data_IF_881593879329
#
_entry.id   IF_881593879329
#
_cell.length_a   1.000
_cell.length_b   1.000
_cell.length_c   1.000
_cell.angle_alpha   90.00
_cell.angle_beta   90.00
_cell.angle_gamma   90.00
#
_symmetry.space_group_name_H-M   'P 1'
#
loop_
_entity.id
_entity.type
_entity.pdbx_description
1 polymer ?
#
# COMPACT_ATOMS: atom_id res chain seq x y z
N UNK A 1 -24.14 31.70 -9.34
CA UNK A 1 -23.51 31.26 -10.96
C UNK A 1 -22.54 30.15 -10.12
N UNK A 2 -22.38 29.10 -10.45
CA UNK A 2 -22.07 28.12 -9.69
C UNK A 2 -20.84 27.61 -9.35
N UNK A 3 -20.75 27.39 -8.14
CA UNK A 3 -19.16 26.99 -7.37
C UNK A 3 -18.52 25.35 -7.16
N UNK A 4 -19.19 24.84 -8.21
CA UNK A 4 -19.26 22.94 -8.09
C UNK A 4 -18.16 22.34 -8.41
N UNK A 5 -16.74 23.04 -8.64
CA UNK A 5 -15.74 22.91 -8.57
C UNK A 5 -14.74 23.08 -7.02
N UNK A 6 -14.66 24.26 -6.91
CA UNK A 6 -13.76 24.26 -5.10
C UNK A 6 -14.55 23.37 -4.44
N UNK A 7 -15.79 22.92 -4.20
CA UNK A 7 -16.34 22.00 -3.28
C UNK A 7 -16.00 20.63 -3.70
N UNK A 8 -15.83 20.15 -4.83
CA UNK A 8 -15.61 19.20 -5.48
C UNK A 8 -13.98 18.84 -4.76
N UNK A 9 -13.21 19.89 -5.09
CA UNK A 9 -12.13 19.81 -4.81
C UNK A 9 -11.82 19.45 -2.95
N UNK A 10 -12.51 20.29 -2.30
CA UNK A 10 -12.61 20.17 -0.48
C UNK A 10 -13.11 18.42 -0.26
N UNK A 11 -13.70 18.25 -0.69
CA UNK A 11 -14.17 16.38 -0.77
C UNK A 11 -13.27 15.97 -0.73
N UNK A 12 -12.44 15.78 -2.02
CA UNK A 12 -11.29 14.87 -2.30
C UNK A 12 -10.10 15.06 -1.22
N UNK A 13 -9.91 16.25 -0.88
CA UNK A 13 -9.06 16.80 -0.36
C UNK A 13 -9.21 16.32 1.25
N UNK A 14 -10.41 16.08 1.96
CA UNK A 14 -10.94 15.70 2.75
C UNK A 14 -10.83 14.15 3.37
N UNK A 15 -11.34 13.57 1.88
CA UNK A 15 -11.07 12.33 2.01
C UNK A 15 -9.87 11.60 1.81
N UNK A 16 -8.98 12.42 1.09
CA UNK A 16 -7.60 11.61 1.09
C UNK A 16 -7.01 12.22 2.22
N UNK A 17 -6.40 13.46 2.97
CA UNK A 17 -6.31 13.79 4.29
C UNK A 17 -6.87 12.48 4.98
N UNK A 18 -8.01 12.15 5.31
CA UNK A 18 -8.47 10.98 6.40
C UNK A 18 -7.63 9.59 5.92
N UNK A 19 -7.71 9.15 4.54
CA UNK A 19 -6.92 8.03 3.77
C UNK A 19 -4.85 8.12 4.55
N UNK A 20 -4.69 9.76 4.23
CA UNK A 20 -3.32 9.43 5.11
C UNK A 20 -3.01 9.13 5.96
N UNK A 21 -4.09 9.98 7.13
CA UNK A 21 -4.53 9.82 8.49
C UNK A 21 -4.27 8.57 8.84
N UNK A 22 -5.37 7.42 8.39
CA UNK A 22 -5.22 6.46 8.59
C UNK A 22 -3.74 5.67 8.37
N UNK A 23 -3.09 5.72 7.23
CA UNK A 23 -1.86 5.07 6.41
C UNK A 23 -0.91 5.48 7.50
N UNK A 24 -0.77 6.81 8.09
CA UNK A 24 0.07 6.89 9.61
C UNK A 24 -0.32 6.32 10.96
N UNK A 25 -1.73 5.83 11.09
CA UNK A 25 -1.94 5.11 12.18
C UNK A 25 -1.38 3.53 11.90
N UNK A 26 -1.73 3.08 10.89
CA UNK A 26 -1.54 2.05 10.61
C UNK A 26 0.09 1.41 10.73
N UNK A 27 0.88 2.76 10.38
CA UNK A 27 2.85 2.52 10.93
C UNK A 27 2.88 2.31 11.91
N UNK A 28 2.03 3.11 12.98
CA UNK A 28 2.06 3.30 14.48
C UNK A 28 1.79 1.78 14.86
N UNK A 29 0.44 0.93 14.48
CA UNK A 29 -0.01 -0.08 14.77
C UNK A 29 0.89 -1.11 14.19
N UNK A 30 1.66 -0.88 13.38
CA UNK A 30 3.13 -1.98 12.90
C UNK A 30 3.88 -2.36 13.20
N UNK A 31 4.52 -1.10 14.08
CA UNK A 31 5.56 -0.42 14.98
C UNK A 31 5.59 -1.32 16.16
N UNK A 32 4.23 -1.20 16.71
CA UNK A 32 3.89 -1.58 17.85
C UNK A 32 3.47 -3.50 17.71
N UNK A 33 2.86 -4.00 16.65
CA UNK A 33 3.05 -5.58 16.53
C UNK A 33 4.12 -6.41 16.52
N UNK A 34 5.15 -5.83 16.26
CA UNK A 34 6.47 -6.25 16.59
C UNK A 34 7.36 -5.76 17.08
N UNK A 35 7.33 -4.82 18.10
CA UNK A 35 7.71 -4.50 18.99
C UNK A 35 8.85 -3.71 18.72
N UNK A 36 8.79 -2.89 17.49
CA UNK A 36 9.94 -2.54 16.56
C UNK A 36 9.75 -0.77 16.92
N UNK A 37 11.11 0.34 17.53
CA UNK A 37 10.86 1.72 16.92
C UNK A 37 10.79 2.04 15.70
N UNK A 38 10.55 3.35 15.41
CA UNK A 38 10.83 3.72 13.87
C UNK A 38 12.52 3.84 13.73
N UNK A 39 12.99 4.07 14.56
CA UNK A 39 15.09 4.49 14.54
C UNK A 39 15.35 3.12 14.54
N UNK A 40 15.02 2.13 15.11
CA UNK A 40 15.47 0.93 15.64
C UNK A 40 16.62 0.17 14.37
N UNK A 41 17.65 -0.45 14.42
CA UNK A 41 18.09 -1.17 13.59
C UNK A 41 18.36 -2.60 13.77
N UNK A 42 18.11 -2.72 14.97
CA UNK A 42 18.45 -4.06 15.29
C UNK A 42 16.76 -5.05 15.52
N UNK A 43 17.00 -6.55 14.71
CA UNK A 43 15.81 -7.19 14.86
C UNK A 43 15.84 -8.69 15.43
N UNK A 44 16.61 -8.69 16.11
CA UNK A 44 17.25 -10.07 16.94
C UNK A 44 16.27 -10.35 17.57
N UNK A 45 15.24 -9.41 17.89
CA UNK A 45 13.99 -9.72 18.79
C UNK A 45 13.23 -10.69 17.85
N UNK A 46 12.79 -10.65 16.93
CA UNK A 46 12.08 -11.34 15.36
C UNK A 46 12.87 -12.45 15.10
N UNK A 47 11.75 -13.32 14.59
CA UNK A 47 12.41 -14.15 14.20
C UNK A 47 11.77 -13.79 12.74
N UNK A 48 12.38 -15.38 11.45
CA UNK A 48 12.58 -15.18 9.67
C UNK A 48 11.32 -14.71 9.83
N UNK A 49 9.92 -15.95 9.78
CA UNK A 49 8.54 -15.77 9.91
C UNK A 49 8.19 -13.77 9.79
N UNK A 50 8.79 -13.11 11.21
CA UNK A 50 8.35 -12.35 11.42
C UNK A 50 8.96 -10.75 10.66
N UNK A 51 10.23 -11.78 10.29
CA UNK A 51 11.00 -10.37 9.36
C UNK A 51 10.47 -10.36 7.99
N UNK A 52 9.94 -11.32 7.69
CA UNK A 52 9.50 -11.26 5.90
C UNK A 52 8.08 -10.68 6.35
N UNK A 53 7.32 -11.38 7.31
CA UNK A 53 5.88 -10.30 7.22
C UNK A 53 6.21 -9.09 7.55
N UNK A 54 7.21 -8.55 8.53
CA UNK A 54 7.05 -7.37 9.29
C UNK A 54 7.62 -6.14 7.55
N UNK A 55 8.48 -6.78 7.05
CA UNK A 55 9.46 -6.53 5.73
C UNK A 55 7.95 -6.29 4.84
N UNK A 56 6.94 -6.93 4.44
CA UNK A 56 5.95 -6.94 3.42
C UNK A 56 4.82 -5.99 4.00
N UNK A 57 4.52 -6.37 4.97
CA UNK A 57 3.33 -5.37 5.93
C UNK A 57 4.35 -3.54 5.81
N UNK A 58 5.41 -3.27 6.28
CA UNK A 58 6.31 -2.30 5.99
C UNK A 58 6.16 -1.93 4.20
N UNK A 59 6.44 -2.70 3.54
CA UNK A 59 6.79 -2.37 2.14
C UNK A 59 5.61 -2.03 1.90
N UNK A 60 4.08 -2.62 1.95
CA UNK A 60 2.96 -2.62 1.39
C UNK A 60 2.62 -1.44 2.14
N UNK A 61 2.92 -0.78 3.02
CA UNK A 61 2.40 0.29 3.51
C UNK A 61 2.82 1.50 3.31
N UNK A 62 4.44 1.77 2.87
CA UNK A 62 4.91 2.48 2.29
C UNK A 62 4.58 2.87 0.47
N UNK A 63 3.89 1.81 -0.10
CA UNK A 63 3.30 1.91 -1.14
C UNK A 63 2.07 2.84 -1.15
N UNK A 64 1.06 2.32 0.00
CA UNK A 64 -0.55 2.88 0.11
C UNK A 64 -0.25 4.43 0.68
N UNK A 65 0.80 5.00 0.90
CA UNK A 65 1.19 6.16 1.94
C UNK A 65 1.33 7.02 0.51
N UNK A 66 2.25 6.41 0.08
CA UNK A 66 2.65 7.01 -1.63
C UNK A 66 2.06 6.90 -2.35
N UNK A 67 1.07 6.30 -2.56
CA UNK A 67 -0.25 6.52 -3.69
C UNK A 67 -1.02 7.87 -3.17
N UNK A 68 -1.56 7.33 -1.39
CA UNK A 68 -2.37 8.61 -0.67
C UNK A 68 -1.45 9.73 -0.92
N UNK A 69 -0.68 9.69 -1.10
CA UNK A 69 0.70 11.11 -1.14
C UNK A 69 0.44 11.79 -2.10
N UNK A 70 0.83 11.12 -3.38
CA UNK A 70 0.46 11.59 -4.79
C UNK A 70 -0.56 11.87 -5.41
N UNK A 71 -1.90 11.42 -4.90
CA UNK A 71 -3.38 11.60 -5.05
C UNK A 71 -3.63 12.76 -4.60
N UNK A 72 -3.12 13.27 -3.44
CA UNK A 72 -3.23 14.57 -2.50
C UNK A 72 -2.80 15.74 -3.17
N UNK A 73 -1.77 15.86 -4.18
CA UNK A 73 -1.23 16.62 -4.68
C UNK A 73 -1.55 17.39 -5.58
N UNK A 74 -2.47 16.75 -6.50
CA UNK A 74 -3.38 16.69 -7.79
C UNK A 74 -4.66 18.36 -7.11
N UNK A 75 -5.45 17.58 -6.28
CA UNK A 75 -6.71 18.46 -5.83
C UNK A 75 -5.98 19.59 -5.30
N UNK A 76 -4.85 19.50 -4.22
CA UNK A 76 -3.93 20.40 -3.63
C UNK A 76 -3.67 21.95 -4.52
N UNK A 77 -2.97 20.94 -5.66
CA UNK A 77 -2.36 22.15 -6.83
C UNK A 77 -3.67 23.10 -7.50
N UNK A 78 -4.68 22.18 -7.32
CA UNK A 78 -5.87 22.50 -8.19
C UNK A 78 -6.62 23.99 -7.53
N UNK A 79 -6.64 23.63 -6.15
CA UNK A 79 -6.84 24.73 -5.14
C UNK A 79 -6.45 25.70 -5.45
N UNK A 80 -5.06 25.48 -4.54
CA UNK A 80 -3.89 26.73 -4.59
C UNK A 80 -3.91 27.84 -5.48
N UNK A 81 -3.88 28.04 -6.90
CA UNK A 81 -4.27 29.35 -7.63
C UNK A 81 -5.95 29.87 -7.45
N UNK A 82 -7.02 28.98 -6.64
CA UNK A 82 -8.24 29.37 -6.43
C UNK A 82 -8.14 30.50 -5.49
N UNK A 83 -7.14 29.93 -4.34
CA UNK A 83 -6.84 31.17 -3.02
C UNK A 83 -6.29 31.99 -3.39
N UNK A 84 -5.52 32.36 -4.67
CA UNK A 84 -4.65 33.51 -4.50
C UNK A 84 -5.51 34.60 -5.34
N UNK A 85 -6.48 34.03 -6.25
CA UNK A 85 -7.42 34.53 -7.15
C UNK A 85 -8.79 34.91 -6.59
N UNK A 86 -9.19 34.69 -5.44
CA UNK A 86 -10.58 34.75 -5.23
C UNK A 86 -10.48 35.09 -3.32
N UNK A 87 -10.77 36.49 -2.53
CA UNK A 87 -10.91 36.13 -1.50
C UNK A 87 -12.10 35.24 -1.10
N UNK A 88 -13.00 35.16 -1.76
CA UNK A 88 -14.57 34.33 -0.88
C UNK A 88 -13.85 33.18 -0.88
N UNK A 89 -12.97 32.57 -2.29
CA UNK A 89 -12.59 31.11 -1.84
C UNK A 89 -11.47 30.67 -0.60
N UNK A 90 -10.98 31.97 -0.05
CA UNK A 90 -9.33 32.45 1.18
C UNK A 90 -10.96 32.14 2.28
N UNK A 91 -11.88 32.76 2.70
CA UNK A 91 -12.72 32.80 3.53
C UNK A 91 -13.26 31.07 3.65
N UNK A 92 -13.46 30.50 2.36
CA UNK A 92 -14.06 28.90 2.46
C UNK A 92 -12.86 28.72 2.79
N UNK A 93 -11.30 28.15 2.43
CA UNK A 93 -10.20 27.92 3.14
C UNK A 93 -9.92 27.87 4.61
N UNK A 94 -10.49 29.12 4.99
CA UNK A 94 -10.10 29.41 6.38
C UNK A 94 -11.11 28.59 6.95
N UNK A 95 -12.47 28.51 6.89
CA UNK A 95 -13.36 27.46 7.30
C UNK A 95 -13.32 26.38 7.42
N UNK A 96 -12.79 25.48 5.88
CA UNK A 96 -12.21 23.93 6.04
C UNK A 96 -11.38 23.91 6.99
N UNK A 97 -10.15 24.80 7.18
CA UNK A 97 -9.34 24.07 8.05
C UNK A 97 -9.30 24.42 9.69
N UNK A 98 -10.10 25.34 9.65
CA UNK A 98 -10.89 25.67 11.43
C UNK A 98 -11.90 24.41 11.19
N UNK A 99 -12.99 23.90 10.28
CA UNK A 99 -13.52 22.54 10.53
C UNK A 99 -12.82 21.08 10.69
N UNK A 100 -11.78 20.98 9.76
CA UNK A 100 -11.87 19.90 9.51
C UNK A 100 -9.85 19.81 10.03
N UNK A 101 -8.64 20.55 10.55
CA UNK A 101 -7.72 20.99 11.06
C UNK A 101 -6.66 21.34 9.19
N UNK A 102 -6.01 21.70 9.26
CA UNK A 102 -5.22 21.97 8.18
C UNK A 102 -4.34 20.50 7.46
N UNK A 103 -4.78 20.43 6.39
CA UNK A 103 -4.50 19.08 5.83
C UNK A 103 -2.97 19.00 5.15
N UNK A 104 -2.30 20.63 5.16
CA UNK A 104 -1.12 20.44 4.34
C UNK A 104 0.13 19.72 6.00
N UNK A 105 -0.48 20.04 6.85
CA UNK A 105 0.10 19.79 7.85
C UNK A 105 0.64 17.43 7.69
N UNK A 106 -0.57 17.18 7.78
CA UNK A 106 -0.66 15.61 6.89
C UNK A 106 -0.22 15.33 6.17
N UNK A 107 0.19 16.24 5.10
CA UNK A 107 0.72 16.13 3.81
C UNK A 107 2.43 15.83 4.33
N UNK A 108 2.83 16.68 5.37
CA UNK A 108 4.51 16.90 5.60
C UNK A 108 4.62 15.74 6.34
N UNK A 109 3.63 15.65 7.53
CA UNK A 109 3.92 14.46 8.08
C UNK A 109 4.01 13.02 7.47
N UNK A 110 2.89 12.87 6.37
CA UNK A 110 3.22 11.98 5.36
C UNK A 110 4.69 11.67 4.46
N UNK A 111 5.58 12.65 4.24
CA UNK A 111 6.54 13.05 3.61
C UNK A 111 7.76 12.63 4.84
N UNK A 112 7.33 13.08 5.92
CA UNK A 112 8.37 12.33 7.07
C UNK A 112 8.34 11.40 7.34
N UNK A 113 7.16 10.04 7.25
CA UNK A 113 6.88 9.40 7.39
C UNK A 113 7.42 8.33 6.35
N UNK A 114 7.22 8.56 4.92
CA UNK A 114 7.62 7.78 3.51
C UNK A 114 9.40 7.71 3.74
N UNK A 115 10.06 8.94 4.30
CA UNK A 115 11.17 8.80 4.68
C UNK A 115 11.98 7.97 5.84
N UNK A 116 10.88 7.92 6.80
CA UNK A 116 10.96 6.97 7.91
C UNK A 116 11.17 5.78 7.45
N UNK A 117 10.09 5.30 6.75
CA UNK A 117 10.00 3.91 6.17
C UNK A 117 11.10 3.58 5.02
N UNK A 118 11.45 4.29 4.35
CA UNK A 118 12.67 3.61 3.65
C UNK A 118 13.80 3.68 4.09
N UNK A 119 14.08 4.17 5.13
CA UNK A 119 15.56 4.00 6.68
C UNK A 119 15.16 2.30 6.98
N UNK A 120 14.03 2.19 7.65
CA UNK A 120 13.46 1.37 8.45
C UNK A 120 13.61 -0.02 7.17
N UNK A 121 13.19 -0.06 6.06
CA UNK A 121 13.13 -0.77 5.23
C UNK A 121 14.38 -1.44 4.97
N UNK A 122 15.62 -0.44 4.50
CA UNK A 122 16.80 -0.40 4.23
C UNK A 122 17.41 -1.42 5.33
N UNK A 123 17.07 -1.05 6.68
CA UNK A 123 17.63 -1.79 7.86
C UNK A 123 16.93 -3.15 7.59
N UNK A 124 15.79 -3.02 7.49
CA UNK A 124 14.88 -4.75 7.25
C UNK A 124 15.71 -5.57 6.64
N UNK A 125 16.09 -5.04 4.97
CA UNK A 125 16.53 -5.31 3.98
C UNK A 125 17.88 -6.21 4.54
N UNK A 126 18.50 -4.95 5.17
CA UNK A 126 20.18 -5.58 5.35
C UNK A 126 20.07 -7.04 6.49
N UNK A 127 18.74 -6.94 7.36
CA UNK A 127 18.65 -8.27 7.91
C UNK A 127 18.01 -9.34 7.46
N UNK A 128 17.50 -8.96 6.48
CA UNK A 128 17.04 -10.30 5.45
C UNK A 128 17.97 -10.69 4.59
N UNK A 129 18.80 -10.04 4.47
CA UNK A 129 19.84 -10.52 3.74
C UNK A 129 21.35 -11.27 4.23
N UNK A 130 21.31 -11.07 5.88
CA UNK A 130 22.03 -11.72 6.91
C UNK A 130 21.64 -12.87 7.29
N UNK A 131 20.58 -12.92 7.33
CA UNK A 131 19.78 -13.92 7.37
C UNK A 131 19.91 -15.40 6.19
N UNK A 132 20.28 -14.77 5.53
CA UNK A 132 19.88 -15.21 3.98
C UNK A 132 18.29 -15.85 3.79
N UNK A 133 17.28 -15.11 3.79
CA UNK A 133 16.11 -15.12 3.85
C UNK A 133 15.72 -14.81 2.03
N UNK A 134 14.82 -14.82 1.67
CA UNK A 134 14.72 -14.69 0.17
C UNK A 134 13.36 -13.37 0.37
N UNK A 135 13.99 -12.51 -0.32
CA UNK A 135 12.55 -11.23 -0.42
C UNK A 135 11.70 -12.03 -1.47
N UNK A 136 10.60 -12.63 -0.90
CA UNK A 136 9.49 -12.77 -1.63
C UNK A 136 8.55 -11.37 -2.65
N UNK A 137 9.08 -10.86 -3.98
CA UNK A 137 8.68 -10.34 -4.29
C UNK A 137 7.38 -11.13 -5.20
N UNK A 138 6.20 -10.60 -5.29
CA UNK A 138 5.27 -10.44 -5.44
C UNK A 138 4.86 -11.45 -7.43
N UNK A 139 6.01 -11.86 -7.98
CA UNK A 139 6.32 -12.12 -9.11
C UNK A 139 6.34 -13.33 -9.26
N UNK A 140 6.82 -14.48 -7.83
CA UNK A 140 6.85 -16.00 -7.90
C UNK A 140 5.85 -16.62 -7.89
N UNK A 141 4.77 -16.22 -7.02
CA UNK A 141 3.67 -17.17 -6.59
C UNK A 141 2.94 -17.47 -7.99
N UNK A 142 3.19 -17.21 -9.18
CA UNK A 142 2.77 -17.73 -10.35
C UNK A 142 3.22 -19.15 -11.27
N UNK A 143 4.41 -19.33 -10.59
CA UNK A 143 5.47 -19.86 -11.07
C UNK A 143 5.52 -21.24 -10.54
N UNK A 144 4.61 -21.83 -9.59
CA UNK A 144 4.60 -23.19 -9.44
C UNK A 144 3.41 -23.84 -9.81
N UNK A 145 2.38 -23.61 -10.87
CA UNK A 145 1.51 -23.91 -11.20
C UNK A 145 1.96 -25.63 -11.71
N UNK A 146 2.14 -26.45 -10.72
CA UNK A 146 2.15 -28.25 -11.21
C UNK A 146 1.58 -28.73 -12.24
N UNK A 147 2.65 -29.25 -12.77
CA UNK A 147 2.75 -30.11 -14.49
C UNK A 147 2.14 -31.52 -14.31
N UNK A 148 0.80 -31.67 -14.03
CA UNK A 148 0.18 -32.54 -14.39
C UNK A 148 0.16 -33.06 -16.15
N UNK A 149 0.92 -34.52 -16.05
CA UNK A 149 0.34 -35.14 -17.68
C UNK A 149 -1.29 -35.74 -17.45
N UNK A 150 -1.48 -36.05 -19.00
CA UNK A 150 -2.94 -36.41 -18.95
C UNK A 150 -3.33 -37.92 -19.59
N UNK A 151 -3.79 -38.76 -18.84
CA UNK A 151 -4.41 -39.83 -19.45
C UNK A 151 -5.46 -40.89 -18.23
N UNK A 152 -6.61 -40.49 -18.65
CA UNK A 152 -7.80 -41.07 -19.04
C UNK A 152 -8.79 -42.54 -18.47
N UNK A 153 -9.75 -42.73 -18.56
CA UNK A 153 -10.19 -43.88 -18.39
C UNK A 153 -10.78 -44.48 -17.10
N UNK A 154 -12.34 -44.00 -17.01
CA UNK A 154 -13.43 -44.69 -16.27
C UNK A 154 -13.46 -45.89 -16.24
N UNK A 155 -14.67 -47.37 -15.45
CA UNK A 155 -15.70 -46.67 -14.32
C UNK A 155 -14.96 -47.42 -12.79
N UNK A 156 -16.18 -47.21 -11.97
CA UNK A 156 -16.38 -48.20 -10.74
C UNK A 156 -16.48 -49.54 -10.52
N UNK A 157 -16.66 -50.18 -9.75
CA UNK A 157 -17.04 -50.37 -8.45
C UNK A 157 -17.10 -50.94 -7.34
N UNK A 158 -17.67 -50.55 -6.33
CA UNK A 158 -17.63 -51.34 -5.10
C UNK A 158 -16.89 -51.43 -3.90
N UNK A 159 -17.32 -51.68 -2.92
CA UNK A 159 -17.17 -52.54 -1.00
C UNK A 159 -16.09 -52.10 0.16
N UNK A 160 -17.14 -51.35 0.67
CA UNK A 160 -17.25 -51.67 2.18
C UNK A 160 -15.47 -51.31 3.20
N UNK A 161 -14.74 -50.94 3.63
CA UNK A 161 -14.90 -51.20 5.75
C UNK A 161 -15.09 -49.95 6.21
N UNK A 162 -15.51 -49.76 7.75
CA UNK A 162 -15.37 -48.74 8.54
C UNK A 162 -14.23 -48.73 9.53
N UNK A 163 -14.68 -48.30 10.63
CA UNK A 163 -14.80 -46.64 10.85
C UNK A 163 -13.86 -46.06 11.57
N UNK A 164 -13.97 -44.54 11.73
CA UNK A 164 -13.30 -43.33 12.44
C UNK A 164 -13.48 -42.71 12.53
N UNK A 165 -13.76 -41.53 13.55
CA UNK A 165 -14.35 -41.01 14.46
C UNK A 165 -14.20 -39.05 13.91
N UNK A 166 -15.11 -38.77 13.78
CA UNK A 166 -15.50 -36.81 13.22
C UNK A 166 -15.81 -36.52 14.64
N UNK A 167 -14.38 -36.05 15.14
CA UNK A 167 -14.67 -34.85 16.15
C UNK A 167 -14.84 -33.78 15.42
N UNK A 168 -16.17 -33.11 15.91
CA UNK A 168 -16.60 -31.85 15.73
C UNK A 168 -16.04 -30.84 16.34
N UNK A 169 -15.36 -30.19 15.83
CA UNK A 169 -14.99 -28.56 16.73
C UNK A 169 -15.79 -27.73 15.74
N UNK A 170 -16.02 -26.60 16.96
CA UNK A 170 -17.51 -25.68 16.80
C UNK A 170 -16.58 -24.62 15.80
N UNK A 171 -17.30 -24.38 15.02
CA UNK A 171 -17.04 -23.20 13.84
C UNK A 171 -17.78 -22.15 14.92
N UNK A 172 -16.99 -21.23 15.55
CA UNK A 172 -17.24 -19.70 15.75
C UNK A 172 -17.15 -18.91 14.91
N UNK A 173 -18.27 -19.24 14.01
CA UNK A 173 -18.54 -18.16 12.65
C UNK A 173 -19.31 -16.93 13.13
N UNK A 174 -17.47 -15.88 13.33
CA UNK A 174 -17.52 -14.72 13.53
C UNK A 174 -16.53 -13.41 12.81
N UNK A 175 -17.48 -12.70 11.64
CA UNK A 175 -16.65 -11.88 11.26
C UNK A 175 -15.76 -11.95 9.82
N UNK A 176 -16.24 -12.67 9.13
CA UNK A 176 -16.05 -12.90 7.79
C UNK A 176 -17.05 -12.21 6.63
N UNK A 177 -17.98 -11.33 7.03
CA UNK A 177 -18.47 -10.84 5.63
C UNK A 177 -18.38 -10.89 4.72
N UNK A 178 -18.25 -12.46 3.55
CA UNK A 178 -18.04 -12.65 2.39
C UNK A 178 -18.71 -11.80 0.97
N UNK A 179 -19.80 -10.98 1.73
CA UNK A 179 -20.86 -10.25 0.82
C UNK A 179 -19.36 -8.96 0.11
N UNK A 180 -18.59 -8.15 0.79
CA UNK A 180 -17.86 -7.08 0.80
C UNK A 180 -16.95 -7.23 -0.44
N UNK A 181 -16.27 -8.95 0.08
CA UNK A 181 -15.39 -9.06 -1.29
C UNK A 181 -15.55 -8.98 -2.98
N UNK A 182 -17.24 -8.71 -3.06
CA UNK A 182 -17.35 -8.71 -4.66
C UNK A 182 -17.08 -6.49 -4.88
N UNK A 183 -16.78 -6.02 -4.34
CA UNK A 183 -16.63 -4.45 -4.28
C UNK A 183 -15.04 -4.68 -5.20
N UNK A 184 -14.48 -5.29 -4.47
CA UNK A 184 -12.59 -4.73 -5.84
C UNK A 184 -12.96 -5.75 -6.53
N UNK A 185 -14.07 -6.37 -7.43
CA UNK A 185 -13.60 -7.00 -9.03
C UNK A 185 -14.07 -6.59 -10.28
N UNK A 186 -14.27 -5.04 -9.72
CA UNK A 186 -14.53 -3.81 -10.85
C UNK A 186 -13.69 -2.80 -10.97
N UNK A 187 -12.56 -2.91 -10.13
CA UNK A 187 -11.54 -1.19 -10.56
C UNK A 187 -10.79 -2.11 -12.04
N UNK A 188 -11.20 -1.98 -12.56
CA UNK A 188 -10.15 -1.97 -13.90
C UNK A 188 -9.00 -1.26 -13.75
N UNK A 189 -7.68 -1.94 -13.74
CA UNK A 189 -6.62 -1.67 -13.97
C UNK A 189 -6.64 -0.73 -15.50
N UNK A 190 -6.03 0.59 -14.75
CA UNK A 190 -5.17 1.34 -15.89
C UNK A 190 -4.58 0.01 -16.73
N UNK A 191 -4.59 -0.14 -18.13
CA UNK A 191 -3.66 -0.63 -18.56
C UNK A 191 -2.58 0.12 -19.22
N UNK A 192 -1.74 0.45 -19.04
CA UNK A 192 -0.66 1.23 -19.31
C UNK A 192 0.22 0.71 -21.11
N UNK A 193 -0.36 1.39 -22.03
CA UNK A 193 -0.31 1.09 -23.09
C UNK A 193 0.93 1.83 -23.64
N UNK A 194 1.58 2.15 -22.66
CA UNK A 194 2.94 3.10 -23.07
C UNK A 194 4.35 2.48 -23.09
N UNK A 195 4.96 2.32 -23.92
CA UNK A 195 6.54 1.49 -23.82
C UNK A 195 7.21 2.92 -22.44
N UNK A 196 7.79 2.42 -21.34
CA UNK A 196 8.21 3.48 -20.44
C UNK A 196 9.59 4.03 -21.10
N UNK A 197 10.07 3.27 -22.10
CA UNK A 197 11.13 4.17 -22.81
C UNK A 197 10.78 5.75 -23.52
N UNK A 198 9.50 6.37 -23.59
CA UNK A 198 9.20 7.59 -24.29
C UNK A 198 8.88 8.03 -23.61
N UNK A 199 9.09 7.96 -21.88
CA UNK A 199 8.94 9.00 -21.33
C UNK A 199 10.08 9.94 -21.05
N UNK A 200 10.04 11.43 -21.55
CA UNK A 200 11.19 12.21 -21.64
C UNK A 200 11.83 12.39 -20.15
N UNK A 201 10.91 11.75 -18.82
CA UNK A 201 11.44 12.33 -17.74
C UNK A 201 12.17 10.75 -17.56
N UNK A 202 11.93 9.55 -17.91
CA UNK A 202 12.44 7.97 -17.32
C UNK A 202 14.09 8.44 -18.41
N UNK A 203 14.44 8.88 -19.75
CA UNK A 203 15.15 9.34 -20.36
C UNK A 203 16.31 9.96 -19.72
N UNK A 204 15.82 11.12 -19.36
CA UNK A 204 16.27 12.15 -17.94
C UNK A 204 16.81 11.48 -16.99
N UNK A 205 16.36 10.96 -16.26
CA UNK A 205 16.62 9.92 -14.60
C UNK A 205 18.10 8.89 -14.80
N UNK A 206 17.39 8.34 -16.36
CA UNK A 206 18.48 7.09 -16.89
C UNK A 206 20.07 7.53 -17.62
N UNK A 207 19.75 9.05 -17.65
CA UNK A 207 21.21 9.43 -18.59
C UNK A 207 22.23 9.79 -17.17
N UNK A 208 21.36 10.58 -15.95
CA UNK A 208 22.18 11.02 -14.88
C UNK A 208 22.49 9.52 -14.31
N UNK A 209 21.76 8.43 -14.13
CA UNK A 209 22.24 7.15 -13.27
C UNK A 209 23.64 6.98 -14.43
N UNK A 210 23.64 7.11 -15.14
CA UNK A 210 24.97 6.30 -16.42
C UNK A 210 25.81 7.79 -16.31
N UNK A 211 25.86 8.46 -15.91
CA UNK A 211 26.95 9.46 -15.80
C UNK A 211 28.05 9.48 -14.19
N UNK A 212 26.64 9.52 -13.46
CA UNK A 212 26.93 8.78 -11.86
C UNK A 212 28.28 7.77 -11.50
N UNK A 213 28.25 6.62 -12.64
CA UNK A 213 28.49 5.44 -13.02
C UNK A 213 29.83 5.40 -13.44
N UNK A 214 30.32 6.91 -14.25
CA UNK A 214 31.07 6.90 -15.13
C UNK A 214 32.51 7.63 -14.94
N UNK A 215 32.68 7.96 -13.41
CA UNK A 215 33.69 8.85 -13.20
C UNK A 215 34.49 8.13 -12.02
#
# INVERSE_FOLDING_TARGET
MSTPDSSSIRQQILSLKTLLQRHQASHTQILKRYTVLSEQTDFTHLDDIQIEAFYAEVNSLKSYLFQAYDRILKPHNQWQPLLDSSGDERDRFDLFIAAHGDYRETIGTSVTLLENLDLLLNSLHSEVLKRGLQILSDASVRASGRNVPVAREEPQPEASSAPAANYVVPHDNSLLNFDDASILSKLELPSFDGNLLDSPEFSERFATFLTIKGS
#
